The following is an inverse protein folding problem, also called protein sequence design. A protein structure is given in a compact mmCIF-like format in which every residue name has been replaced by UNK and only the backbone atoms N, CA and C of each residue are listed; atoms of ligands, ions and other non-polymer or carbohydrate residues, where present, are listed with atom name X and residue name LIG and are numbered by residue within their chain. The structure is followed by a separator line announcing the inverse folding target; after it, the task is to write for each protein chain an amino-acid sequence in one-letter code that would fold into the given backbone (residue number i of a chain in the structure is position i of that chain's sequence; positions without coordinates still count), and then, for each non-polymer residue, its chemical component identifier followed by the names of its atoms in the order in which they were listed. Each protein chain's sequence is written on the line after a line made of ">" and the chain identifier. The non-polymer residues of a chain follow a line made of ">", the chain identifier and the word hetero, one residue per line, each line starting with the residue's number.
data_IF_162366043882
#
_entry.id   IF_162366043882
#
_cell.length_a   1.000
_cell.length_b   1.000
_cell.length_c   1.000
_cell.angle_alpha   90.00
_cell.angle_beta   90.00
_cell.angle_gamma   90.00
#
_symmetry.space_group_name_H-M   'P 1'
#
loop_
_entity.id
_entity.type
_entity.pdbx_description
1 polymer ?
#
# COMPACT_ATOMS: atom_id res chain seq x y z
N UNK A 1 -6.25 -24.68 27.84
CA UNK A 1 -7.77 -23.94 26.58
C UNK A 1 -6.44 -22.77 26.30
N UNK A 2 -5.57 -22.68 26.62
CA UNK A 2 -4.45 -21.60 26.09
C UNK A 2 -3.77 -22.08 24.49
N UNK A 3 -3.91 -23.30 24.69
CA UNK A 3 -3.18 -23.76 22.80
C UNK A 3 -3.91 -23.27 21.67
N UNK A 4 -5.26 -23.37 22.09
CA UNK A 4 -6.23 -23.35 20.45
C UNK A 4 -6.53 -21.80 20.60
N UNK A 5 -6.14 -20.85 21.30
CA UNK A 5 -6.49 -20.06 20.78
C UNK A 5 -5.27 -19.25 20.45
N UNK A 6 -4.46 -19.75 20.54
CA UNK A 6 -2.97 -19.06 19.59
C UNK A 6 -3.13 -19.92 17.91
N UNK A 7 -3.33 -21.08 18.17
CA UNK A 7 -3.80 -21.64 16.67
C UNK A 7 -4.87 -21.01 15.92
N UNK A 8 -5.95 -20.77 16.29
CA UNK A 8 -6.81 -20.16 15.50
C UNK A 8 -6.71 -18.51 14.91
N UNK A 9 -5.82 -17.80 16.18
CA UNK A 9 -5.21 -16.59 15.60
C UNK A 9 -4.26 -16.44 14.68
N UNK A 10 -3.09 -17.60 14.72
CA UNK A 10 -2.17 -17.51 13.60
C UNK A 10 -3.18 -18.31 12.02
N UNK A 11 -4.06 -19.14 12.48
CA UNK A 11 -4.94 -19.08 10.79
C UNK A 11 -6.14 -18.59 10.62
N UNK A 12 -6.27 -17.27 11.67
CA UNK A 12 -7.07 -15.41 10.84
C UNK A 12 -6.25 -15.06 10.04
N UNK A 13 -5.16 -15.08 10.68
CA UNK A 13 -3.59 -13.82 9.90
C UNK A 13 -3.16 -14.49 8.79
N UNK A 14 -3.46 -15.53 8.35
CA UNK A 14 -3.36 -16.22 6.88
C UNK A 14 -4.26 -15.87 5.77
N UNK A 15 -5.41 -15.86 6.24
CA UNK A 15 -6.49 -15.30 5.69
C UNK A 15 -6.62 -14.15 4.82
N UNK A 16 -5.83 -12.85 5.72
CA UNK A 16 -5.90 -11.30 5.06
C UNK A 16 -4.63 -10.87 4.42
N UNK A 17 -4.48 -10.06 3.84
CA UNK A 17 -3.17 -8.91 3.16
C UNK A 17 -2.24 -9.30 4.67
N UNK A 18 -0.89 -10.24 4.46
CA UNK A 18 -0.08 -9.62 5.09
C UNK A 18 0.99 -9.05 5.31
N UNK A 19 1.23 -7.79 5.13
CA UNK A 19 2.25 -6.68 4.63
C UNK A 19 3.60 -7.25 5.01
N UNK A 20 4.19 -8.25 5.95
CA UNK A 20 5.33 -8.59 5.80
C UNK A 20 5.77 -9.56 4.54
N UNK A 21 4.70 -10.51 4.39
CA UNK A 21 5.17 -11.14 3.04
C UNK A 21 4.95 -10.62 1.62
N UNK A 22 3.91 -9.59 2.13
CA UNK A 22 3.30 -8.71 0.44
C UNK A 22 4.88 -7.97 0.22
N UNK A 23 5.49 -6.94 1.09
CA UNK A 23 6.48 -6.36 1.01
C UNK A 23 7.51 -7.09 0.48
N UNK A 24 7.72 -8.41 0.94
CA UNK A 24 8.88 -9.74 0.04
C UNK A 24 8.43 -9.92 -1.37
N UNK A 25 7.06 -9.76 -1.75
CA UNK A 25 6.84 -9.79 -2.85
C UNK A 25 6.76 -8.82 -3.61
N UNK A 26 6.82 -7.41 -3.32
CA UNK A 26 7.24 -5.78 -3.55
C UNK A 26 9.03 -5.31 -4.12
N UNK A 27 9.29 -6.35 -3.63
CA UNK A 27 10.83 -6.50 -3.36
C UNK A 27 11.36 -5.07 -3.57
N UNK A 28 11.27 -4.61 -2.36
CA UNK A 28 11.65 -3.30 -2.02
C UNK A 28 13.15 -3.75 -1.46
N UNK A 29 14.29 -2.98 -2.23
CA UNK A 29 15.40 -2.61 -1.54
C UNK A 29 16.12 -1.92 -0.63
N UNK A 30 16.82 -2.34 0.22
CA UNK A 30 17.73 -0.98 1.16
C UNK A 30 18.05 0.18 0.03
N UNK A 31 18.01 1.17 0.43
CA UNK A 31 18.13 2.56 -0.14
C UNK A 31 16.93 3.53 -1.12
N UNK A 32 15.49 2.47 -1.08
CA UNK A 32 14.35 2.88 -2.33
C UNK A 32 13.78 3.92 -1.44
N UNK A 33 13.44 4.60 -1.74
CA UNK A 33 11.88 5.81 -1.44
C UNK A 33 10.70 5.21 -2.22
N UNK A 34 10.12 4.93 -1.08
CA UNK A 34 8.60 4.85 -1.38
C UNK A 34 7.33 4.90 -0.14
N UNK A 35 6.68 5.35 -1.22
CA UNK A 35 5.25 5.95 -0.53
C UNK A 35 3.82 4.81 -0.18
N UNK A 36 3.39 5.12 0.68
CA UNK A 36 1.95 3.95 0.96
C UNK A 36 1.23 5.10 1.24
N UNK A 37 0.12 4.86 0.46
CA UNK A 37 -0.90 5.70 0.22
C UNK A 37 -2.39 5.46 0.56
N UNK A 38 -3.07 6.36 1.40
CA UNK A 38 -3.87 5.47 2.20
C UNK A 38 -3.25 4.61 3.37
N UNK A 39 -1.79 4.94 3.97
CA UNK A 39 -1.50 4.35 4.92
C UNK A 39 -1.89 3.37 6.25
N UNK A 40 -3.12 4.40 6.46
CA UNK A 40 -3.76 3.35 7.47
C UNK A 40 -3.37 3.44 9.05
N UNK A 41 -3.19 2.39 9.70
CA UNK A 41 -2.55 1.86 10.47
C UNK A 41 -1.54 1.76 10.72
N UNK A 42 -0.93 1.97 9.47
CA UNK A 42 0.74 2.24 9.33
C UNK A 42 1.15 0.59 9.29
N UNK A 43 0.64 -0.52 9.02
CA UNK A 43 1.21 -1.59 9.07
C UNK A 43 1.81 -2.14 7.88
N UNK A 44 1.34 -1.89 6.36
CA UNK A 44 2.51 -1.60 5.02
C UNK A 44 3.41 -0.56 5.70
N UNK A 45 3.36 0.15 6.42
CA UNK A 45 5.11 1.79 6.61
C UNK A 45 5.80 0.72 7.18
N UNK A 46 5.60 -0.22 8.47
CA UNK A 46 6.18 -0.78 9.55
C UNK A 46 7.23 -2.01 8.52
N UNK A 47 6.33 -2.45 7.93
CA UNK A 47 6.72 -3.71 6.88
C UNK A 47 7.94 -3.29 6.33
N UNK A 48 7.77 -1.93 5.43
CA UNK A 48 8.90 -1.31 4.56
C UNK A 48 9.60 -0.62 5.16
N UNK A 49 9.57 0.08 6.20
CA UNK A 49 10.65 0.37 6.99
C UNK A 49 11.30 -0.47 7.20
N UNK A 50 11.17 -2.09 8.03
CA UNK A 50 11.84 -2.69 8.35
C UNK A 50 12.64 -3.21 7.14
N UNK A 51 12.26 -4.05 5.84
CA UNK A 51 12.43 -4.06 4.71
C UNK A 51 13.93 -3.20 4.40
N UNK A 52 13.37 -1.82 4.34
CA UNK A 52 14.97 -0.83 4.06
C UNK A 52 15.73 -0.51 5.15
N UNK A 53 15.71 -1.66 6.19
CA UNK A 53 17.26 -1.77 7.01
C UNK A 53 17.46 0.03 7.22
N UNK A 54 16.68 0.75 7.75
CA UNK A 54 17.07 2.51 7.69
C UNK A 54 17.53 2.93 6.80
N UNK A 55 17.82 2.43 5.93
CA UNK A 55 18.21 3.09 4.68
C UNK A 55 17.07 3.68 3.50
N UNK A 56 17.21 4.81 2.91
CA UNK A 56 16.16 4.83 1.87
C UNK A 56 14.99 5.62 2.81
N UNK A 57 13.86 5.54 2.35
CA UNK A 57 12.20 6.44 2.61
C UNK A 57 11.45 5.82 2.45
N UNK A 58 10.38 6.11 3.75
CA UNK A 58 8.87 5.56 3.68
C UNK A 58 8.06 6.70 3.71
N UNK A 59 7.30 7.11 3.38
CA UNK A 59 5.98 8.30 2.75
C UNK A 59 4.77 7.57 3.26
N UNK A 60 4.16 7.73 4.77
CA UNK A 60 2.97 7.00 4.63
C UNK A 60 2.28 8.66 4.70
N UNK A 61 1.10 8.41 3.75
CA UNK A 61 0.08 9.35 3.23
C UNK A 61 -1.20 8.66 3.83
N UNK A 62 -1.96 9.59 4.26
CA UNK A 62 -3.20 9.69 4.97
C UNK A 62 -3.80 10.78 4.99
N UNK A 63 -5.60 11.09 5.07
CA UNK A 63 -6.35 11.85 5.37
C UNK A 63 -6.52 11.80 6.98
N UNK A 64 -6.45 10.68 7.74
CA UNK A 64 -6.72 10.20 9.15
C UNK A 64 -5.01 10.98 9.70
N UNK A 65 -5.30 12.01 10.52
CA UNK A 65 -4.70 12.96 10.65
C UNK A 65 -3.44 12.00 12.46
N UNK A 66 -5.05 11.46 12.98
CA UNK A 66 -4.79 10.32 14.45
C UNK A 66 -4.19 8.95 13.73
N UNK A 67 -4.44 8.43 12.39
CA UNK A 67 -4.02 7.22 12.22
C UNK A 67 -2.29 7.83 12.04
N UNK A 68 -1.82 8.69 11.14
CA UNK A 68 -0.71 8.82 11.06
C UNK A 68 0.46 9.31 12.23
N UNK A 69 -0.37 10.12 13.15
CA UNK A 69 -0.10 10.20 14.39
C UNK A 69 0.60 8.81 15.44
N UNK A 70 -0.53 8.18 15.34
CA UNK A 70 -0.14 6.41 15.66
C UNK A 70 0.46 6.06 15.26
N UNK A 71 1.13 5.76 13.96
CA UNK A 71 1.99 5.23 12.72
C UNK A 71 3.29 5.67 13.09
N UNK A 72 3.41 7.24 13.28
CA UNK A 72 4.96 7.64 13.91
C UNK A 72 5.18 7.45 14.89
N UNK A 73 4.48 7.48 16.26
CA UNK A 73 4.80 7.11 17.38
C UNK A 73 5.23 5.15 17.39
N UNK A 74 4.92 4.80 16.79
CA UNK A 74 5.01 3.14 16.62
C UNK A 74 5.85 2.86 15.88
N UNK A 75 6.31 3.79 14.67
CA UNK A 75 7.36 3.69 14.14
C UNK A 75 9.08 4.30 15.01
N UNK A 76 8.71 5.28 15.64
CA UNK A 76 9.41 5.67 16.69
C UNK A 76 9.65 5.05 18.17
N UNK A 77 9.08 4.12 18.55
CA UNK A 77 9.19 3.28 19.38
C UNK A 77 10.12 1.88 18.92
N UNK A 78 9.67 1.48 17.79
CA UNK A 78 10.48 0.94 17.35
C UNK A 78 12.18 1.07 16.84
N UNK A 79 12.25 2.29 16.52
CA UNK A 79 13.50 2.76 16.50
C UNK A 79 13.58 3.47 14.82
N UNK A 80 12.53 2.88 14.22
CA UNK A 80 12.76 3.58 12.52
C UNK A 80 12.88 4.86 12.46
N UNK A 81 13.70 5.44 11.96
CA UNK A 81 14.25 6.48 11.51
C UNK A 81 13.79 7.19 10.22
N UNK A 82 13.83 6.28 9.20
CA UNK A 82 13.68 6.50 7.76
C UNK A 82 11.85 6.61 7.44
N UNK A 83 10.77 7.09 8.23
CA UNK A 83 9.63 7.40 7.97
C UNK A 83 9.46 8.91 8.04
N UNK A 84 8.72 8.95 7.33
CA UNK A 84 7.11 10.52 7.53
C UNK A 84 6.48 10.11 7.23
N UNK A 85 5.70 11.10 8.17
CA UNK A 85 4.46 10.89 8.12
C UNK A 85 3.48 12.36 6.94
N UNK A 86 3.02 12.38 6.25
CA UNK A 86 2.33 13.26 5.72
C UNK A 86 0.32 13.08 5.77
N UNK A 87 0.34 14.09 5.74
CA UNK A 87 -1.24 14.29 5.99
C UNK A 87 -1.58 14.67 4.67
N UNK A 88 -2.37 14.03 3.81
CA UNK A 88 -2.43 14.59 1.60
C UNK A 88 -4.04 13.80 1.70
N UNK A 89 -4.48 14.16 0.95
CA UNK A 89 -5.67 14.03 -0.23
C UNK A 89 -5.01 13.48 -1.01
N UNK A 90 -5.44 12.39 -1.47
CA UNK A 90 -4.62 11.13 -2.63
C UNK A 90 -5.70 11.55 -4.05
N UNK A 91 -6.58 11.80 -3.74
CA UNK A 91 -8.07 12.19 -4.37
C UNK A 91 -7.40 14.19 -5.42
N UNK A 92 -6.72 14.47 -5.08
CA UNK A 92 -5.90 15.88 -5.67
C UNK A 92 -4.50 15.31 -6.16
N UNK A 93 -4.22 16.12 -7.18
CA UNK A 93 -3.09 16.49 -7.86
C UNK A 93 -2.24 17.10 -7.33
N UNK A 94 -0.93 16.76 -6.47
CA UNK A 94 0.08 17.07 -5.77
C UNK A 94 -0.59 17.15 -4.04
N UNK A 95 -1.27 15.97 -3.46
CA UNK A 95 -2.21 15.95 -2.74
C UNK A 95 -1.22 15.40 -1.46
N UNK A 96 -0.50 14.17 -2.66
CA UNK A 96 0.53 13.68 -1.76
C UNK A 96 1.89 14.16 -1.20
N UNK A 97 1.60 15.77 -1.65
CA UNK A 97 3.01 16.20 -1.15
C UNK A 97 4.18 16.22 -1.43
N UNK A 98 4.62 15.58 -2.61
CA UNK A 98 5.77 14.84 -2.96
C UNK A 98 6.20 14.94 -4.21
N UNK A 99 7.30 15.63 -4.52
CA UNK A 99 7.67 16.57 -5.67
C UNK A 99 8.03 15.34 -7.29
N UNK A 100 7.50 15.76 -8.21
CA UNK A 100 7.65 14.66 -9.50
C UNK A 100 8.64 13.98 -9.44
N UNK A 101 8.52 12.71 -9.91
CA UNK A 101 9.65 11.55 -10.37
C UNK A 101 10.53 11.29 -9.34
N UNK A 102 9.86 11.63 -7.66
CA UNK A 102 10.97 11.52 -6.71
C UNK A 102 11.21 10.16 -5.77
N UNK A 103 10.03 9.15 -6.25
CA UNK A 103 10.28 7.84 -5.68
C UNK A 103 10.19 6.28 -6.66
N UNK A 104 10.95 5.59 -6.00
CA UNK A 104 10.80 4.31 -6.70
C UNK A 104 9.76 3.25 -6.68
N UNK A 105 8.95 3.30 -5.26
CA UNK A 105 8.05 2.89 -5.68
C UNK A 105 6.53 3.46 -5.05
N UNK A 106 5.73 3.21 -5.21
CA UNK A 106 3.76 3.66 -4.72
C UNK A 106 3.56 2.68 -4.18
N UNK A 107 3.01 1.93 -2.95
CA UNK A 107 1.86 1.03 -2.80
C UNK A 107 0.43 2.08 -2.49
N UNK A 108 -0.34 1.04 -3.00
CA UNK A 108 -1.74 1.28 -2.95
C UNK A 108 -2.36 0.04 -2.44
N UNK A 109 -2.81 -0.20 -1.01
CA UNK A 109 -3.12 -1.28 -0.43
C UNK A 109 -4.78 -0.84 0.33
N UNK A 110 -5.70 -1.17 0.01
CA UNK A 110 -6.80 -1.28 0.78
C UNK A 110 -7.71 0.43 0.37
N UNK A 111 -7.53 0.61 -0.55
CA UNK A 111 -7.91 2.13 -0.75
C UNK A 111 -8.68 2.44 -1.86
N UNK A 112 -8.34 1.71 -2.71
CA UNK A 112 -9.17 2.07 -4.04
C UNK A 112 -11.16 1.80 -3.96
N UNK A 113 -11.02 0.78 -3.45
CA UNK A 113 -12.90 0.62 -2.82
C UNK A 113 -12.60 2.06 -2.28
N UNK A 114 -12.05 2.76 -1.48
CA UNK A 114 -12.49 4.03 -0.90
C UNK A 114 -12.63 5.30 -1.54
N UNK A 115 -12.29 5.41 -2.25
CA UNK A 115 -11.78 6.13 -2.83
C UNK A 115 -12.71 6.85 -4.14
N UNK A 116 -13.45 8.03 -4.36
CA UNK A 116 -14.31 8.05 -5.36
C UNK A 116 -13.49 8.61 -6.57
N UNK A 117 -12.24 9.22 -6.68
CA UNK A 117 -11.33 9.77 -7.72
C UNK A 117 -10.28 8.58 -8.12
N UNK A 118 -10.90 7.69 -8.23
CA UNK A 118 -9.24 6.71 -8.73
C UNK A 118 -7.95 6.74 -9.41
N UNK A 119 -9.06 7.88 -10.68
CA UNK A 119 -8.02 7.81 -11.93
C UNK A 119 -7.16 8.96 -11.29
N UNK A 120 -7.65 10.08 -10.29
CA UNK A 120 -6.78 11.26 -9.77
C UNK A 120 -5.47 10.34 -8.63
N UNK A 121 -5.43 9.48 -8.28
CA UNK A 121 -5.11 8.63 -7.26
C UNK A 121 -3.75 7.94 -7.64
N UNK A 122 -4.12 7.20 -8.61
CA UNK A 122 -3.18 6.58 -9.79
C UNK A 122 -2.28 8.14 -10.74
N UNK A 123 -3.10 8.69 -10.93
CA UNK A 123 -2.14 9.90 -11.82
C UNK A 123 -1.13 10.51 -10.56
N UNK A 124 -1.90 10.51 -9.29
CA UNK A 124 -0.89 11.11 -8.48
C UNK A 124 0.32 10.28 -7.86
N UNK A 125 0.17 9.22 -8.00
CA UNK A 125 1.16 7.80 -7.72
C UNK A 125 2.10 8.19 -9.02
N UNK A 126 1.47 8.40 -10.38
CA UNK A 126 2.23 7.99 -11.49
C UNK A 126 3.17 9.40 -11.35
N UNK A 127 2.64 10.82 -10.94
CA UNK A 127 3.40 12.08 -10.99
C UNK A 127 4.97 11.56 -10.36
N UNK A 128 4.85 11.21 -9.15
CA UNK A 128 5.96 10.99 -8.03
C UNK A 128 6.25 9.97 -8.42
N UNK A 129 6.23 8.80 -9.36
CA UNK A 129 6.82 7.71 -9.69
C UNK A 129 7.97 8.12 -10.28
N UNK A 130 9.08 8.23 -10.21
CA UNK A 130 10.52 8.44 -11.38
C UNK A 130 10.02 7.64 -12.58
N UNK A 131 10.81 7.71 -13.48
CA UNK A 131 10.71 6.94 -14.88
C UNK A 131 11.48 5.16 -14.35
N UNK A 132 10.80 4.41 -14.71
CA UNK A 132 10.91 2.77 -14.51
C UNK A 132 10.45 2.59 -13.52
N UNK A 133 9.81 3.57 -12.34
CA UNK A 133 9.40 3.88 -10.98
C UNK A 133 8.66 2.27 -11.08
N UNK A 134 7.93 1.77 -10.07
CA UNK A 134 6.87 1.28 -9.42
C UNK A 134 5.77 1.56 -8.63
N UNK A 135 4.27 1.42 -9.30
CA UNK A 135 3.20 1.22 -8.88
C UNK A 135 3.21 -0.32 -8.34
N UNK A 136 2.46 -0.46 -6.92
CA UNK A 136 1.83 -2.02 -6.52
C UNK A 136 0.82 -1.45 -6.38
N UNK A 137 -0.14 -2.48 -6.57
CA UNK A 137 -1.52 -2.40 -5.73
C UNK A 137 -2.19 -3.93 -5.48
N UNK A 138 -2.18 -4.05 -3.88
CA UNK A 138 -3.15 -4.57 -3.40
C UNK A 138 -4.07 -4.08 -2.91
N UNK A 139 -5.25 -5.43 -3.06
CA UNK A 139 -6.77 -4.70 -2.68
C UNK A 139 -7.87 -5.74 -3.05
N UNK A 140 -9.23 -5.87 -2.25
CA UNK A 140 -9.60 -7.11 -1.71
C UNK A 140 -10.25 -7.78 -3.48
N UNK A 141 -10.26 -9.21 -3.02
CA UNK A 141 -11.09 -10.08 -4.53
C UNK A 141 -12.44 -10.15 -4.22
N UNK A 142 -12.51 -10.17 -2.88
CA UNK A 142 -14.17 -10.50 -2.47
C UNK A 142 -14.45 -9.75 -0.88
N UNK A 143 -15.69 -10.17 -0.76
CA UNK A 143 -16.16 -9.49 0.37
C UNK A 143 -16.27 -10.83 1.58
N UNK A 144 -15.46 -10.82 2.43
CA UNK A 144 -15.17 -11.88 3.58
C UNK A 144 -16.38 -11.52 4.35
N UNK A 145 -17.09 -12.44 5.05
CA UNK A 145 -17.55 -12.19 6.78
C UNK A 145 -17.98 -11.04 7.17
N UNK A 146 -18.41 -10.04 6.63
CA UNK A 146 -18.45 -8.68 7.07
C UNK A 146 -17.42 -7.79 7.31
N UNK A 147 -15.94 -8.21 7.15
CA UNK A 147 -14.70 -7.38 6.69
C UNK A 147 -14.37 -7.36 5.40
N UNK A 148 -14.04 -5.73 5.42
CA UNK A 148 -13.29 -5.74 4.26
C UNK A 148 -14.53 -4.65 3.59
N UNK A 149 -14.72 -4.45 2.14
CA UNK A 149 -15.28 -3.88 1.22
C UNK A 149 -16.77 -4.60 1.45
N UNK A 150 -18.47 -3.82 1.08
CA UNK A 150 -19.06 -4.65 0.41
C UNK A 150 -19.43 -4.84 -0.89
N UNK A 151 -19.88 -6.22 -1.63
CA UNK A 151 -19.32 -6.36 -2.70
C UNK A 151 -19.18 -5.24 -3.77
N UNK A 152 -20.40 -4.44 -3.94
CA UNK A 152 -20.69 -3.73 -4.92
C UNK A 152 -19.07 -2.62 -5.05
N UNK A 153 -18.42 -2.32 -3.58
CA UNK A 153 -17.29 -1.56 -3.93
C UNK A 153 -15.89 -2.11 -3.81
N UNK A 154 -16.13 -3.53 -3.63
CA UNK A 154 -14.95 -3.90 -4.38
C UNK A 154 -14.56 -3.34 -5.97
N UNK A 155 -13.08 -3.39 -6.09
CA UNK A 155 -12.56 -2.70 -6.88
C UNK A 155 -12.19 -4.36 -7.37
N UNK A 156 -12.71 -4.99 -8.77
CA UNK A 156 -12.08 -6.21 -9.05
C UNK A 156 -10.76 -6.02 -9.39
N UNK A 157 -9.88 -7.32 -9.83
CA UNK A 157 -8.30 -7.24 -10.08
C UNK A 157 -8.98 -6.64 -11.38
N UNK A 158 -9.04 -7.09 -12.50
CA UNK A 158 -9.61 -6.57 -13.91
C UNK A 158 -9.58 -5.35 -13.86
N UNK A 159 -10.43 -4.33 -13.00
CA UNK A 159 -10.68 -3.34 -12.59
C UNK A 159 -9.83 -2.61 -12.57
N UNK A 160 -8.86 -3.09 -11.39
CA UNK A 160 -7.53 -2.06 -11.10
C UNK A 160 -6.37 -2.25 -12.32
N UNK A 161 -6.43 -3.40 -13.04
CA UNK A 161 -5.44 -3.32 -14.11
C UNK A 161 -5.94 -2.46 -15.47
N UNK A 162 -7.55 -2.53 -15.74
CA UNK A 162 -7.86 -1.57 -16.87
C UNK A 162 -7.70 0.09 -16.45
N UNK A 163 -7.56 0.27 -15.07
CA UNK A 163 -7.43 1.85 -14.61
C UNK A 163 -6.28 2.18 -14.99
N UNK A 164 -4.75 1.50 -14.35
CA UNK A 164 -3.22 1.38 -14.92
C UNK A 164 -2.94 1.16 -15.78
N UNK A 165 -3.27 0.67 -16.50
CA UNK A 165 -3.15 0.60 -18.00
C UNK A 165 -3.48 1.52 -18.87
N UNK A 166 -4.39 2.05 -18.63
CA UNK A 166 -5.43 3.33 -18.99
C UNK A 166 -4.37 4.84 -18.78
N UNK A 167 -4.13 4.64 -16.97
CA UNK A 167 -3.46 5.76 -16.73
C UNK A 167 -1.56 5.60 -17.50
N UNK A 168 -1.32 4.74 -18.27
CA UNK A 168 0.28 4.49 -18.78
C UNK A 168 0.84 3.62 -17.90
N UNK A 169 0.76 2.99 -17.53
CA UNK A 169 1.28 1.74 -16.45
C UNK A 169 1.59 0.53 -17.24
N UNK A 170 2.60 -0.62 -17.70
CA UNK A 170 2.74 -1.46 -17.90
C UNK A 170 2.99 -2.77 -16.79
N UNK A 171 1.62 -3.75 -16.95
CA UNK A 171 1.75 -5.01 -15.65
C UNK A 171 3.02 -5.40 -15.83
N UNK A 172 3.28 -5.41 -14.85
CA UNK A 172 5.15 -6.09 -14.92
C UNK A 172 4.91 -7.65 -13.72
N UNK A 173 4.08 -8.19 -12.90
CA UNK A 173 3.96 -9.04 -11.98
C UNK A 173 2.45 -9.10 -11.49
N UNK A 174 1.64 -9.80 -10.66
CA UNK A 174 0.48 -10.52 -10.53
C UNK A 174 1.00 -11.60 -9.32
N UNK A 175 0.93 -11.03 -8.21
CA UNK A 175 1.30 -12.54 -6.99
C UNK A 175 -0.27 -12.20 -5.93
N UNK A 176 -0.20 -13.20 -5.23
CA UNK A 176 -1.33 -13.79 -4.13
C UNK A 176 -1.11 -12.31 -2.96
N UNK A 177 -1.57 -11.86 -2.44
CA UNK A 177 -1.69 -10.61 -1.46
C UNK A 177 -2.31 -11.49 -0.07
N UNK A 178 -3.03 -12.10 -0.53
CA UNK A 178 -3.61 -13.07 0.69
C UNK A 178 -4.75 -14.06 -0.10
N UNK A 179 -5.59 -14.44 1.35
CA UNK A 179 -7.16 -15.35 0.47
C UNK A 179 -7.81 -14.76 -0.21
N UNK A 180 -8.08 -13.35 0.18
CA UNK A 180 -8.98 -12.33 -0.29
C UNK A 180 -8.83 -11.10 -1.03
N UNK A 181 -7.49 -11.13 -1.32
CA UNK A 181 -6.73 -10.11 -1.97
C UNK A 181 -5.80 -10.72 -2.96
N UNK A 182 -5.59 -9.55 -3.98
CA UNK A 182 -5.03 -9.75 -5.11
C UNK A 182 -4.03 -8.79 -5.27
N UNK A 183 -2.89 -9.39 -5.57
CA UNK A 183 -1.67 -7.85 -6.16
C UNK A 183 -1.42 -8.19 -7.41
N UNK A 184 -0.81 -6.61 -7.57
CA UNK A 184 -0.21 -6.35 -8.83
C UNK A 184 0.36 -5.31 -8.84
N UNK A 185 1.68 -5.66 -9.81
CA UNK A 185 2.43 -4.50 -9.64
C UNK A 185 3.11 -3.94 -11.67
N UNK A 186 3.00 -2.95 -11.36
CA UNK A 186 2.75 -2.22 -12.65
C UNK A 186 4.46 -1.17 -12.74
N UNK A 187 4.99 -1.20 -14.17
CA UNK A 187 6.02 -0.33 -13.90
C UNK A 187 5.62 0.88 -14.82
N UNK A 188 6.42 2.32 -14.38
CA UNK A 188 6.48 3.17 -15.32
C UNK A 188 6.96 3.06 -16.51
N UNK A 189 6.78 3.66 -17.15
CA UNK A 189 7.57 3.58 -19.19
C UNK A 189 8.33 4.63 -18.71
#
# INVERSE_FOLDING_TARGET
>A
MQATKSLASHAVHLRFAHPARNVLALGIQPGMKVADFGSGSGAYVLAIAEALYNSGRVYAIDVQRDLLRRTKNECHKRGYKNVDVIWGDLERIGGSKIADGALDMVLISNLLFQVTEKNVVLEEALRILRPKGRLAIIDWSDSFGGTGPIEQDIVTKETALALAMKAGLDLAKEFSAGEHHYGLIFRRK
#
